data_IF_118039866571
#
_entry.id   IF_118039866571
#
_cell.length_a   1.000
_cell.length_b   1.000
_cell.length_c   1.000
_cell.angle_alpha   90.00
_cell.angle_beta   90.00
_cell.angle_gamma   90.00
#
_symmetry.space_group_name_H-M   'P 1'
#
loop_
_entity.id
_entity.type
_entity.pdbx_description
1 polymer ?
#
# COMPACT_ATOMS: atom_id res chain seq x y z
N UNK A 1 -45.34 46.78 31.74
CA UNK A 1 -45.56 46.01 30.72
C UNK A 1 -44.45 46.12 29.91
N UNK A 2 -44.12 46.61 29.58
CA UNK A 2 -42.17 46.87 28.33
C UNK A 2 -41.21 46.30 28.94
N UNK A 3 -40.51 45.63 29.84
CA UNK A 3 -39.63 45.05 30.51
C UNK A 3 -40.27 43.36 30.65
N UNK A 4 -41.04 42.90 31.02
CA UNK A 4 -41.64 41.63 31.06
C UNK A 4 -41.33 41.29 29.56
N UNK A 5 -41.67 41.73 28.51
CA UNK A 5 -41.70 41.36 27.06
C UNK A 5 -40.42 41.19 26.70
N UNK A 6 -39.76 42.29 26.67
CA UNK A 6 -38.13 42.66 26.41
C UNK A 6 -37.26 41.21 27.45
N UNK A 7 -37.75 40.96 28.17
CA UNK A 7 -37.27 39.66 29.15
C UNK A 7 -37.26 38.60 28.10
N UNK A 8 -38.93 38.39 27.82
CA UNK A 8 -39.47 37.16 26.90
C UNK A 8 -38.33 36.81 25.49
N UNK A 9 -38.30 38.26 24.90
CA UNK A 9 -37.81 37.91 23.85
C UNK A 9 -36.02 37.55 23.96
N UNK A 10 -35.28 38.02 24.68
CA UNK A 10 -34.28 38.09 25.65
C UNK A 10 -33.90 36.77 25.73
N UNK A 11 -34.92 36.17 26.74
CA UNK A 11 -34.68 34.77 26.79
C UNK A 11 -34.89 33.59 25.62
N UNK A 12 -35.66 34.25 24.89
CA UNK A 12 -36.21 33.34 23.31
C UNK A 12 -34.76 33.44 22.93
N UNK A 13 -34.15 34.39 22.53
CA UNK A 13 -32.82 34.91 21.57
C UNK A 13 -31.55 33.46 22.62
N UNK A 14 -31.54 33.53 23.42
CA UNK A 14 -30.74 32.93 23.76
C UNK A 14 -30.88 31.18 23.82
N UNK A 15 -31.77 30.60 24.35
CA UNK A 15 -32.46 29.57 24.02
C UNK A 15 -31.97 29.18 22.71
N UNK A 16 -32.51 30.39 21.36
CA UNK A 16 -31.91 30.21 20.04
C UNK A 16 -30.31 29.94 19.72
N UNK A 17 -29.79 30.43 20.33
CA UNK A 17 -28.45 30.54 20.48
C UNK A 17 -27.70 29.82 21.22
N UNK A 18 -28.20 28.50 22.69
CA UNK A 18 -27.76 27.79 23.04
C UNK A 18 -28.41 26.63 21.64
N UNK A 19 -29.33 26.32 21.37
CA UNK A 19 -30.20 25.32 20.08
C UNK A 19 -28.70 25.74 19.28
N UNK A 20 -28.73 26.54 18.34
CA UNK A 20 -27.64 26.57 17.14
C UNK A 20 -26.49 26.21 17.76
N UNK A 21 -26.00 26.44 18.97
CA UNK A 21 -24.46 25.84 19.73
C UNK A 21 -24.41 24.29 19.54
N UNK A 22 -25.55 23.71 20.32
CA UNK A 22 -25.70 22.45 20.27
C UNK A 22 -25.60 21.78 18.77
N UNK A 23 -26.15 22.16 17.41
CA UNK A 23 -26.21 21.71 16.58
C UNK A 23 -24.80 21.87 16.14
N UNK A 24 -24.03 23.48 16.18
CA UNK A 24 -22.66 23.49 15.56
C UNK A 24 -21.44 22.66 16.17
N UNK A 25 -21.65 22.51 17.27
CA UNK A 25 -20.92 21.20 18.39
C UNK A 25 -21.04 19.90 17.63
N UNK A 26 -22.14 19.19 17.41
CA UNK A 26 -22.73 18.04 16.74
C UNK A 26 -22.31 18.08 15.16
N UNK A 27 -22.28 19.16 14.45
CA UNK A 27 -21.77 19.10 12.93
C UNK A 27 -20.36 19.24 13.07
N UNK A 28 -19.69 19.27 14.01
CA UNK A 28 -18.32 19.63 13.83
C UNK A 28 -17.35 18.38 14.49
N UNK A 29 -18.39 18.01 15.39
CA UNK A 29 -18.18 16.38 15.49
C UNK A 29 -18.12 15.57 14.28
N UNK A 30 -19.31 15.68 13.62
CA UNK A 30 -19.28 14.88 12.61
C UNK A 30 -18.25 14.74 11.84
N UNK A 31 -17.93 16.36 11.37
CA UNK A 31 -16.61 16.47 10.53
C UNK A 31 -15.61 16.10 10.97
N UNK A 32 -15.23 15.84 12.19
CA UNK A 32 -13.88 15.45 12.47
C UNK A 32 -13.76 14.21 12.46
N UNK A 33 -15.05 12.94 13.12
CA UNK A 33 -15.21 12.00 12.60
C UNK A 33 -14.78 11.58 11.10
N UNK A 34 -15.81 12.34 10.34
CA UNK A 34 -15.27 11.85 8.61
C UNK A 34 -13.91 12.29 8.35
N UNK A 35 -13.10 13.33 8.81
CA UNK A 35 -11.95 13.71 8.16
C UNK A 35 -11.10 12.69 9.28
N UNK A 36 -11.11 12.09 10.08
CA UNK A 36 -10.27 11.09 10.72
C UNK A 36 -10.30 9.75 10.05
N UNK A 37 -11.59 9.20 9.65
CA UNK A 37 -11.81 8.39 8.77
C UNK A 37 -10.90 8.35 7.55
N UNK A 38 -10.89 9.56 7.12
CA UNK A 38 -10.09 9.55 5.43
C UNK A 38 -9.06 9.92 5.64
N UNK A 39 -8.31 10.35 7.21
CA UNK A 39 -7.02 10.29 7.15
C UNK A 39 -6.70 8.76 6.98
N UNK A 40 -7.19 7.94 8.62
CA UNK A 40 -6.75 6.74 8.33
C UNK A 40 -6.73 5.88 7.28
N UNK A 41 -8.21 5.81 6.02
CA UNK A 41 -8.16 5.48 4.80
C UNK A 41 -6.52 5.80 4.32
N UNK A 42 -6.02 6.91 3.72
CA UNK A 42 -5.11 8.06 3.06
C UNK A 42 -3.61 7.06 3.74
N UNK A 43 -3.62 6.71 4.70
CA UNK A 43 -2.47 6.10 5.42
C UNK A 43 -2.23 4.59 4.76
N UNK A 44 -3.45 4.25 5.22
CA UNK A 44 -3.85 2.34 4.52
C UNK A 44 -3.13 2.38 3.31
N UNK A 45 -3.71 3.22 1.85
CA UNK A 45 -3.29 3.26 0.76
C UNK A 45 -1.98 3.57 0.83
N UNK A 46 -1.28 4.46 1.48
CA UNK A 46 0.00 4.70 1.09
C UNK A 46 1.06 3.39 1.78
N UNK A 47 0.27 3.49 3.00
CA UNK A 47 1.13 1.60 3.56
C UNK A 47 1.30 0.26 2.68
N UNK A 48 0.06 0.39 2.09
CA UNK A 48 -0.15 -0.67 1.06
C UNK A 48 0.68 -0.77 -0.56
N UNK A 49 1.14 0.23 -0.60
CA UNK A 49 2.02 0.71 -1.72
C UNK A 49 3.41 0.68 -1.40
N UNK A 50 3.61 0.94 -0.37
CA UNK A 50 5.16 0.56 0.71
C UNK A 50 5.16 -0.89 0.57
N UNK A 51 3.97 -1.47 1.25
CA UNK A 51 4.02 -2.49 1.57
C UNK A 51 4.78 -3.85 0.48
N UNK A 52 4.24 -3.79 -1.10
CA UNK A 52 4.30 -4.05 -1.81
C UNK A 52 5.10 -3.84 -2.79
N UNK A 53 6.02 -2.05 -2.32
CA UNK A 53 7.44 -1.97 -2.64
C UNK A 53 8.31 -3.31 -1.90
N UNK A 54 8.29 -3.34 -0.65
CA UNK A 54 9.30 -3.99 0.13
C UNK A 54 9.33 -5.46 0.14
N UNK A 55 7.62 -5.93 -0.50
CA UNK A 55 7.69 -7.44 -0.85
C UNK A 55 8.68 -7.47 -2.07
N UNK A 56 8.66 -6.55 -3.05
CA UNK A 56 9.24 -7.11 -4.07
C UNK A 56 10.70 -7.49 -3.88
N UNK A 57 11.49 -5.95 -2.89
CA UNK A 57 12.30 -5.98 -2.36
C UNK A 57 12.95 -6.84 -1.65
N UNK A 58 12.19 -7.42 -1.05
CA UNK A 58 12.58 -8.84 0.20
C UNK A 58 12.41 -9.57 -1.44
N UNK A 59 11.93 -10.49 -2.21
CA UNK A 59 11.97 -11.01 -3.29
C UNK A 59 13.43 -11.20 -3.44
N UNK A 60 13.77 -10.04 -4.45
CA UNK A 60 14.70 -9.67 -4.81
C UNK A 60 15.98 -9.89 -3.54
N UNK A 61 16.28 -9.69 -2.70
CA UNK A 61 17.35 -9.33 -1.67
C UNK A 61 17.13 -11.37 -1.33
N UNK A 62 15.94 -12.31 -1.50
CA UNK A 62 16.41 -13.00 -1.02
C UNK A 62 17.06 -14.50 -1.87
N UNK A 63 16.26 -13.49 -3.47
CA UNK A 63 16.91 -14.86 -4.79
C UNK A 63 18.36 -13.92 -3.98
N UNK A 64 18.65 -12.95 -4.29
CA UNK A 64 20.31 -12.46 -4.81
C UNK A 64 21.10 -13.43 -3.46
N UNK A 65 20.92 -13.86 -2.48
CA UNK A 65 21.49 -14.29 -1.80
C UNK A 65 21.92 -15.68 -1.67
N UNK A 66 20.72 -16.37 -2.40
CA UNK A 66 20.37 -17.65 -2.46
C UNK A 66 21.12 -18.07 -3.14
N UNK A 67 21.37 -16.85 -5.01
CA UNK A 67 22.44 -16.84 -6.00
C UNK A 67 23.50 -16.84 -5.49
N UNK A 68 24.07 -15.91 -4.41
CA UNK A 68 25.63 -15.88 -4.06
C UNK A 68 26.00 -16.71 -3.53
N UNK A 69 25.03 -17.28 -2.05
CA UNK A 69 25.77 -17.69 -1.30
C UNK A 69 25.39 -19.40 -1.34
N UNK A 70 24.14 -19.85 -1.81
CA UNK A 70 23.36 -21.39 -1.74
C UNK A 70 22.66 -21.37 -1.02
N UNK A 71 22.56 -20.54 0.30
CA UNK A 71 21.59 -21.30 1.76
C UNK A 71 20.26 -21.48 1.36
N UNK A 72 19.81 -22.59 1.42
CA UNK A 72 18.76 -23.66 1.57
C UNK A 72 17.51 -21.90 2.16
N UNK A 73 18.10 -21.44 3.42
CA UNK A 73 17.45 -20.93 4.40
C UNK A 73 16.17 -19.30 3.12
N UNK A 74 17.43 -18.65 2.32
CA UNK A 74 16.64 -17.91 1.70
C UNK A 74 15.92 -18.44 0.16
N UNK A 75 15.78 -19.62 0.11
CA UNK A 75 15.05 -20.45 -1.22
C UNK A 75 13.75 -20.31 -0.37
N UNK A 76 13.71 -20.87 0.64
CA UNK A 76 12.50 -21.05 1.34
C UNK A 76 11.98 -20.37 1.63
N UNK A 77 12.42 -18.72 2.21
CA UNK A 77 11.84 -17.55 2.27
C UNK A 77 11.12 -16.60 1.31
N UNK A 78 12.22 -16.85 0.02
CA UNK A 78 11.57 -16.72 -1.73
C UNK A 78 10.37 -16.93 -1.56
N UNK A 79 9.79 -18.71 -1.31
CA UNK A 79 9.12 -19.09 -1.52
C UNK A 79 8.08 -19.25 -0.95
N UNK A 80 8.29 -19.23 0.35
CA UNK A 80 7.04 -18.58 1.62
C UNK A 80 6.58 -17.43 0.62
N UNK A 81 7.05 -16.80 1.22
CA UNK A 81 6.48 -14.95 0.37
C UNK A 81 5.88 -15.39 -1.00
N UNK A 82 6.28 -15.55 -2.07
CA UNK A 82 5.49 -16.11 -3.17
C UNK A 82 4.11 -17.00 -2.97
N UNK A 83 4.01 -18.17 -2.12
CA UNK A 83 3.38 -19.18 -2.28
C UNK A 83 2.33 -19.10 -1.43
N UNK A 84 2.82 -18.74 0.21
CA UNK A 84 1.99 -18.71 1.57
C UNK A 84 1.79 -17.13 1.53
N UNK A 85 2.42 -16.52 2.06
CA UNK A 85 2.66 -14.99 2.36
C UNK A 85 2.06 -13.94 1.39
N UNK A 86 2.32 -14.13 0.14
CA UNK A 86 0.72 -13.43 -0.67
C UNK A 86 1.30 -12.05 -0.68
N UNK A 87 2.06 -11.07 0.00
CA UNK A 87 1.93 -9.83 0.22
C UNK A 87 1.51 -9.25 -1.15
N UNK A 88 2.33 -9.43 -2.43
CA UNK A 88 1.66 -8.74 -3.05
C UNK A 88 0.34 -8.86 -3.83
N UNK A 89 -0.53 -10.05 -3.60
CA UNK A 89 -1.54 -10.26 -3.72
C UNK A 89 -2.50 -9.57 -2.51
N UNK A 90 -2.44 -9.94 -1.40
CA UNK A 90 -3.20 -9.27 -0.14
C UNK A 90 -3.24 -7.67 -0.40
N UNK A 91 -2.13 -6.83 -0.94
CA UNK A 91 -2.21 -5.31 -1.11
C UNK A 91 -3.53 -5.10 -2.35
N UNK A 92 -3.20 -5.99 -3.49
CA UNK A 92 -4.48 -5.22 -4.29
C UNK A 92 -5.74 -5.63 -3.75
N UNK A 93 -5.66 -6.97 -3.40
CA UNK A 93 -7.14 -7.34 -2.55
C UNK A 93 -7.72 -6.29 -1.59
N UNK A 94 -6.84 -5.69 -0.68
CA UNK A 94 -7.63 -4.77 0.08
C UNK A 94 -7.54 -3.50 -0.06
N UNK A 95 -6.88 -2.82 -1.61
CA UNK A 95 -6.96 -1.98 -2.01
C UNK A 95 -8.51 -1.76 -3.09
N UNK A 96 -8.97 -2.84 -3.36
CA UNK A 96 -10.15 -3.38 -3.51
C UNK A 96 -11.41 -3.09 -2.51
N UNK A 97 -11.35 -3.71 -1.49
CA UNK A 97 -11.88 -3.91 -0.47
C UNK A 97 -12.41 -2.30 -0.03
N UNK A 98 -11.08 -1.63 0.35
CA UNK A 98 -11.23 -0.39 0.84
C UNK A 98 -11.87 1.13 -0.59
N UNK A 99 -12.29 0.38 -1.62
CA UNK A 99 -12.96 0.91 -2.65
C UNK A 99 -12.07 1.70 -3.05
N UNK A 100 -10.91 1.53 -3.55
CA UNK A 100 -9.87 2.13 -4.66
C UNK A 100 -9.67 2.51 -5.42
N UNK A 101 -9.82 3.97 -5.94
CA UNK A 101 -9.95 4.11 -7.63
C UNK A 101 -9.34 3.60 -8.60
N UNK A 102 -10.20 2.88 -9.92
CA UNK A 102 -9.77 2.03 -10.69
C UNK A 102 -8.55 2.20 -11.31
N UNK A 103 -8.29 3.82 -11.55
CA UNK A 103 -7.14 4.31 -12.12
C UNK A 103 -5.57 3.86 -10.46
N UNK A 104 -5.58 3.81 -9.91
CA UNK A 104 -4.69 4.16 -9.13
C UNK A 104 -4.70 2.03 -8.47
N UNK A 105 -6.06 1.77 -8.13
CA UNK A 105 -5.71 0.02 -8.54
C UNK A 105 -4.91 -0.72 -9.81
N UNK A 106 -5.25 -0.10 -10.99
CA UNK A 106 -4.55 -0.40 -12.46
C UNK A 106 -2.98 -0.50 -11.84
N UNK A 107 -2.78 0.84 -11.41
CA UNK A 107 -1.08 0.85 -10.98
C UNK A 107 -0.70 -0.55 -10.42
N UNK A 108 -1.36 -0.74 -9.42
CA UNK A 108 -0.51 -1.50 -8.26
C UNK A 108 -0.89 -3.43 -8.87
N UNK A 109 -1.74 -3.18 -9.89
CA UNK A 109 -1.84 -4.17 -10.63
C UNK A 109 -0.83 -4.60 -11.59
N UNK A 110 -0.52 -3.42 -12.27
CA UNK A 110 0.95 -3.36 -13.14
C UNK A 110 1.91 -3.62 -12.23
N UNK A 111 2.21 -3.14 -11.57
CA UNK A 111 3.34 -2.96 -10.28
C UNK A 111 3.54 -4.45 -9.82
N UNK A 112 2.69 -5.54 -9.60
CA UNK A 112 2.39 -7.05 -9.11
C UNK A 112 2.42 -7.90 -10.40
N UNK A 113 1.96 -7.67 -11.58
CA UNK A 113 1.88 -8.75 -12.61
C UNK A 113 3.70 -8.39 -13.22
N UNK A 114 4.41 -7.25 -13.37
CA UNK A 114 5.37 -6.50 -13.42
C UNK A 114 6.33 -7.50 -12.13
N UNK A 115 6.24 -7.57 -11.29
CA UNK A 115 6.64 -8.61 -10.30
C UNK A 115 6.53 -9.91 -10.45
N UNK A 116 5.46 -10.53 -10.96
CA UNK A 116 5.10 -11.62 -11.12
C UNK A 116 5.50 -12.65 -12.28
N UNK A 117 6.32 -11.36 -13.15
CA UNK A 117 7.03 -11.69 -14.49
C UNK A 117 8.53 -11.83 -13.90
N UNK A 118 9.10 -11.31 -13.00
CA UNK A 118 10.08 -11.13 -12.48
C UNK A 118 10.55 -12.39 -11.91
N UNK A 119 9.36 -13.43 -11.01
CA UNK A 119 9.79 -14.13 -10.71
C UNK A 119 9.96 -15.39 -11.44
N UNK A 120 9.59 -15.42 -12.78
CA UNK A 120 10.39 -15.98 -13.67
C UNK A 120 11.54 -16.46 -14.22
N UNK A 121 11.90 -15.14 -13.73
CA UNK A 121 13.88 -14.85 -14.22
C UNK A 121 14.17 -15.38 -12.64
N UNK A 122 14.02 -14.32 -11.99
CA UNK A 122 14.45 -15.61 -10.31
C UNK A 122 14.37 -16.87 -9.92
N UNK A 123 13.18 -17.33 -10.08
CA UNK A 123 13.45 -18.86 -10.34
C UNK A 123 14.06 -19.67 -11.67
N UNK A 124 14.33 -19.18 -12.49
CA UNK A 124 15.68 -19.21 -13.57
C UNK A 124 16.95 -19.41 -12.98
N UNK A 125 17.48 -18.54 -12.39
CA UNK A 125 18.42 -17.82 -11.94
C UNK A 125 18.71 -18.87 -10.60
N UNK A 126 17.59 -19.35 -9.59
CA UNK A 126 17.95 -20.09 -8.53
C UNK A 126 18.13 -21.57 -8.96
N UNK A 127 17.31 -21.73 -10.10
CA UNK A 127 17.71 -23.36 -10.82
C UNK A 127 18.85 -23.41 -11.52
N UNK A 128 19.56 -22.13 -11.73
CA UNK A 128 20.73 -22.37 -12.00
C UNK A 128 21.95 -22.35 -11.39
N UNK A 129 21.78 -22.05 -10.08
CA UNK A 129 22.20 -22.41 -8.67
C UNK A 129 22.42 -24.00 -8.53
N UNK A 130 21.29 -23.97 -8.82
CA UNK A 130 20.86 -25.90 -8.31
C UNK A 130 21.86 -26.86 -9.40
N UNK A 131 21.90 -26.16 -10.68
CA UNK A 131 22.70 -26.99 -11.84
C UNK A 131 24.41 -26.65 -11.88
N UNK A 132 24.73 -25.93 -10.56
CA UNK A 132 26.06 -25.21 -10.41
C UNK A 132 26.64 -24.42 -11.44
N UNK A 133 25.48 -24.07 -12.47
CA UNK A 133 25.71 -22.85 -13.44
C UNK A 133 25.87 -21.60 -12.80
N UNK A 134 26.98 -21.09 -11.80
CA UNK A 134 26.92 -20.13 -11.29
C UNK A 134 26.71 -18.45 -12.16
N UNK A 135 27.69 -18.62 -12.98
CA UNK A 135 27.69 -17.54 -13.65
C UNK A 135 25.94 -17.20 -14.36
N UNK A 136 25.51 -18.28 -14.93
CA UNK A 136 23.96 -17.86 -15.24
C UNK A 136 23.41 -17.44 -14.07
N UNK A 137 23.48 -17.52 -13.05
CA UNK A 137 22.69 -17.78 -11.81
C UNK A 137 22.64 -16.09 -11.75
N UNK A 138 24.02 -15.48 -11.45
CA UNK A 138 24.91 -13.82 -11.67
C UNK A 138 24.09 -13.49 -12.31
N UNK A 139 24.13 -13.56 -13.71
CA UNK A 139 23.92 -12.75 -14.53
C UNK A 139 22.56 -12.56 -14.77
N UNK A 140 21.83 -13.24 -14.59
CA UNK A 140 20.45 -13.20 -14.47
C UNK A 140 19.93 -12.16 -13.26
N UNK A 141 20.44 -12.00 -12.49
CA UNK A 141 20.03 -11.28 -11.06
C UNK A 141 20.68 -10.44 -11.00
N UNK A 142 22.00 -9.45 -11.90
CA UNK A 142 22.66 -8.81 -11.53
C UNK A 142 23.07 -8.24 -13.20
N UNK A 143 22.63 -8.35 -14.05
CA UNK A 143 22.43 -7.65 -15.50
C UNK A 143 21.41 -6.20 -15.00
N UNK A 144 21.36 -5.72 -16.33
CA UNK A 144 20.97 -4.11 -16.61
C UNK A 144 19.22 -4.61 -17.13
N UNK A 145 19.30 -5.77 -17.59
CA UNK A 145 18.14 -6.36 -17.78
C UNK A 145 16.75 -6.47 -16.54
N UNK A 146 17.62 -7.18 -15.21
CA UNK A 146 17.04 -7.23 -13.93
C UNK A 146 16.64 -5.90 -13.80
N UNK A 147 17.75 -5.00 -13.71
CA UNK A 147 17.37 -3.42 -13.23
C UNK A 147 16.18 -2.90 -13.63
N UNK A 148 16.31 -2.85 -15.01
CA UNK A 148 15.14 -2.48 -15.97
C UNK A 148 13.70 -3.08 -15.41
N UNK A 149 13.69 -4.34 -15.25
CA UNK A 149 12.60 -5.04 -14.69
C UNK A 149 12.06 -4.63 -13.23
N UNK A 150 12.85 -4.46 -12.47
CA UNK A 150 12.79 -3.86 -11.30
C UNK A 150 12.35 -2.16 -11.48
N UNK A 151 12.96 -1.70 -12.07
CA UNK A 151 12.27 0.02 -12.44
C UNK A 151 10.54 -0.03 -12.92
N UNK A 152 10.32 -1.11 -13.38
CA UNK A 152 8.98 -1.47 -14.17
C UNK A 152 7.92 -2.19 -13.06
N UNK A 153 8.14 -2.54 -11.85
CA UNK A 153 7.79 -2.67 -10.80
C UNK A 153 7.60 -1.60 -10.18
N UNK A 154 8.97 -0.62 -9.94
CA UNK A 154 8.96 0.60 -8.82
C UNK A 154 8.16 1.84 -9.30
N UNK A 155 8.23 2.13 -10.81
CA UNK A 155 7.67 3.14 -11.46
C UNK A 155 5.94 2.89 -11.25
N UNK A 156 4.98 2.27 -11.32
CA UNK A 156 3.95 2.29 -10.72
C UNK A 156 3.04 2.67 -9.19
N UNK A 157 4.45 1.84 -8.66
CA UNK A 157 4.35 2.24 -7.09
C UNK A 157 4.46 3.72 -6.78
N UNK A 158 5.78 4.05 -7.30
CA UNK A 158 5.82 6.06 -7.21
C UNK A 158 4.85 6.54 -7.79
N UNK A 159 4.48 6.08 -9.04
CA UNK A 159 3.18 6.83 -9.06
C UNK A 159 1.77 6.93 -8.62
N UNK A 160 1.76 5.89 -7.83
CA UNK A 160 0.33 5.71 -6.74
C UNK A 160 0.72 6.08 -5.91
N UNK A 161 1.70 6.73 -5.11
CA UNK A 161 2.27 7.63 -3.83
C UNK A 161 1.98 8.50 -4.30
N UNK A 162 1.91 9.18 -5.25
CA UNK A 162 1.73 10.81 -5.32
C UNK A 162 0.14 10.69 -5.67
N UNK A 163 -0.85 10.11 -5.81
CA UNK A 163 -1.97 10.59 -5.39
C UNK A 163 -2.63 10.72 -4.47
#
# INVERSE_FOLDING_TARGET
MKISKFLKIMGAIFTVIILANIFSVYSLRQSFKNERLTIERQKEFKQLGIDLRNASDYLTNQARRYVQFGEQKFYDNYWKEVKETKTRDHVVERLKELGSPQEELNLIEESKNNSDELVKIEDEAMKSVEKKDFNKARQLMFDSNYDNNKAKIEEPILEFQKK
#
